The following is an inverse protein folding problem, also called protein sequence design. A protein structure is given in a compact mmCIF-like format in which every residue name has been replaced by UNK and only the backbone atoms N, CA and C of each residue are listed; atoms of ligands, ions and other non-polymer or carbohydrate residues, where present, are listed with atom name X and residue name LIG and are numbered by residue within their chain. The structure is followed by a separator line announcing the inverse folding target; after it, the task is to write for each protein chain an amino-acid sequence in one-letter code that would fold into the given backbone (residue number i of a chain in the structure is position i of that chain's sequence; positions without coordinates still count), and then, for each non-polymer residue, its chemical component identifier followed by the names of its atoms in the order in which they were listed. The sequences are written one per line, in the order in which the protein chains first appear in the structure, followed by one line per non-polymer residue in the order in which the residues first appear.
data_IF_411130621050
#
_entry.id   IF_411130621050
#
_cell.length_a   1.000
_cell.length_b   1.000
_cell.length_c   1.000
_cell.angle_alpha   90.00
_cell.angle_beta   90.00
_cell.angle_gamma   90.00
#
_symmetry.space_group_name_H-M   'P 1'
#
loop_
_entity.id
_entity.type
_entity.pdbx_description
1 polymer ?
#
# COMPACT_ATOMS: atom_id res chain seq x y z
N UNK A 1 -19.69 32.11 1.33
CA UNK A 1 -18.81 31.62 0.70
C UNK A 1 -18.23 31.18 1.81
N UNK A 2 -18.84 29.40 1.75
CA UNK A 2 -18.51 28.95 3.01
C UNK A 2 -17.53 27.46 2.33
N UNK A 3 -16.55 28.07 1.50
CA UNK A 3 -15.23 27.38 1.40
C UNK A 3 -14.80 25.93 2.15
N UNK A 4 -15.20 24.83 1.68
CA UNK A 4 -14.46 23.46 1.92
C UNK A 4 -14.63 22.57 3.48
N UNK A 5 -16.35 22.74 3.73
CA UNK A 5 -17.16 21.92 4.60
C UNK A 5 -17.41 20.93 3.73
N UNK A 6 -17.00 19.81 4.73
CA UNK A 6 -17.85 18.46 3.51
C UNK A 6 -19.38 18.21 3.97
N UNK A 7 -20.23 17.91 3.21
CA UNK A 7 -21.68 17.73 3.26
C UNK A 7 -22.09 16.61 4.50
N UNK A 8 -21.32 15.81 4.55
CA UNK A 8 -21.17 15.17 6.13
C UNK A 8 -20.52 15.98 7.66
N UNK A 9 -20.23 17.04 6.97
CA UNK A 9 -19.95 17.82 7.90
C UNK A 9 -21.02 18.77 8.22
N UNK A 10 -21.50 19.50 7.41
CA UNK A 10 -22.85 19.79 6.87
C UNK A 10 -24.19 18.91 7.62
N UNK A 11 -24.45 17.51 7.50
CA UNK A 11 -25.28 16.87 8.01
C UNK A 11 -24.58 16.56 9.64
N UNK A 12 -23.86 16.52 9.88
CA UNK A 12 -23.55 17.04 11.44
C UNK A 12 -24.11 17.75 12.21
N UNK A 13 -23.11 18.80 12.02
CA UNK A 13 -23.88 20.06 11.89
C UNK A 13 -25.25 20.39 12.28
N UNK A 14 -26.07 20.30 11.59
CA UNK A 14 -27.45 19.85 11.62
C UNK A 14 -27.80 19.47 12.48
N UNK A 15 -27.78 18.05 12.04
CA UNK A 15 -28.14 16.78 13.50
C UNK A 15 -27.77 17.63 14.92
N UNK A 16 -26.69 18.04 14.71
CA UNK A 16 -26.10 18.60 16.52
C UNK A 16 -27.42 19.80 17.07
N UNK A 17 -27.73 20.63 15.94
CA UNK A 17 -27.81 22.09 16.21
C UNK A 17 -29.92 21.82 16.21
N UNK A 18 -30.11 20.63 16.04
CA UNK A 18 -31.52 20.14 16.54
C UNK A 18 -31.74 19.52 17.87
N UNK A 19 -32.91 20.28 18.20
CA UNK A 19 -32.97 19.79 20.30
C UNK A 19 -33.41 18.29 19.86
N UNK A 20 -32.85 17.52 19.03
CA UNK A 20 -33.34 15.85 19.00
C UNK A 20 -31.51 15.39 19.50
N UNK A 21 -31.74 14.03 20.33
CA UNK A 21 -30.60 13.76 20.46
C UNK A 21 -29.77 12.84 19.30
N UNK A 22 -28.81 12.80 18.99
CA UNK A 22 -28.09 12.06 17.44
C UNK A 22 -28.22 10.97 17.64
N UNK A 23 -28.02 10.12 17.11
CA UNK A 23 -28.59 8.69 17.15
C UNK A 23 -26.80 8.32 17.41
N UNK A 24 -26.49 7.28 18.40
CA UNK A 24 -25.70 7.14 19.23
C UNK A 24 -24.60 6.07 17.69
N UNK A 25 -25.69 5.25 17.09
CA UNK A 25 -25.10 4.80 15.70
C UNK A 25 -24.48 5.58 14.45
N UNK A 26 -25.33 7.12 14.50
CA UNK A 26 -24.90 7.92 13.43
C UNK A 26 -23.54 8.34 13.85
N UNK A 27 -23.45 8.81 15.26
CA UNK A 27 -21.63 9.01 15.60
C UNK A 27 -20.63 7.59 15.84
N UNK A 28 -21.52 6.79 16.01
CA UNK A 28 -20.53 5.62 15.95
C UNK A 28 -19.71 5.37 14.29
N UNK A 29 -20.57 5.45 13.78
CA UNK A 29 -20.38 5.08 12.26
C UNK A 29 -19.13 5.98 11.84
N UNK A 30 -19.78 7.30 11.94
CA UNK A 30 -18.64 8.55 11.60
C UNK A 30 -17.59 7.97 12.38
N UNK A 31 -17.42 7.91 13.62
CA UNK A 31 -16.40 7.88 14.63
C UNK A 31 -15.43 6.55 13.65
N UNK A 32 -15.88 5.81 13.14
CA UNK A 32 -15.67 4.65 12.65
C UNK A 32 -14.57 4.80 11.23
N UNK A 33 -15.82 5.33 10.48
CA UNK A 33 -14.76 6.04 9.39
C UNK A 33 -14.36 6.81 9.14
N UNK A 34 -13.78 7.85 10.44
CA UNK A 34 -12.72 8.68 10.16
C UNK A 34 -11.54 7.97 11.11
N UNK A 35 -11.71 7.07 11.85
CA UNK A 35 -10.21 6.56 12.34
C UNK A 35 -9.22 6.58 11.37
N UNK A 36 -7.95 6.84 11.72
CA UNK A 36 -6.89 6.20 10.83
C UNK A 36 -7.06 5.39 10.35
N UNK A 37 -6.40 4.28 9.23
CA UNK A 37 -5.94 3.25 9.25
C UNK A 37 -4.73 2.76 9.65
N UNK A 38 -4.92 1.35 10.79
CA UNK A 38 -4.31 0.33 11.51
C UNK A 38 -3.41 0.17 10.50
N UNK A 39 -1.87 -0.08 10.37
CA UNK A 39 -1.38 -1.01 9.54
C UNK A 39 -0.11 -1.89 10.41
N UNK A 40 -0.61 -3.05 10.64
CA UNK A 40 0.33 -3.96 11.78
C UNK A 40 1.90 -4.58 10.52
N UNK A 41 2.79 -4.48 11.46
CA UNK A 41 3.86 -5.01 10.30
C UNK A 41 4.31 -6.47 11.25
N UNK A 42 4.14 -7.34 10.14
CA UNK A 42 4.22 -8.35 10.92
C UNK A 42 5.24 -9.76 10.27
N UNK A 43 5.45 -10.34 11.38
CA UNK A 43 6.43 -12.07 10.95
C UNK A 43 7.67 -12.09 12.04
N UNK A 44 8.46 -12.97 11.13
CA UNK A 44 9.44 -13.54 11.92
C UNK A 44 10.92 -12.95 12.62
N UNK A 45 11.65 -13.52 13.73
CA UNK A 45 12.61 -12.29 14.39
C UNK A 45 13.61 -12.47 12.98
N UNK A 46 13.76 -11.42 13.53
CA UNK A 46 15.04 -10.97 12.41
C UNK A 46 14.51 -10.76 10.66
N UNK A 47 13.42 -10.99 10.77
CA UNK A 47 12.92 -11.04 9.19
C UNK A 47 13.34 -9.31 8.41
N UNK A 48 13.31 -8.54 9.15
CA UNK A 48 13.93 -7.29 9.20
C UNK A 48 12.49 -5.93 9.45
N UNK A 49 11.56 -6.43 10.03
CA UNK A 49 10.12 -5.87 9.81
C UNK A 49 10.49 -4.28 10.27
N UNK A 50 11.20 -3.90 11.23
CA UNK A 50 11.39 -2.24 11.15
C UNK A 50 12.44 -1.89 10.07
N UNK A 51 13.34 -2.53 9.22
CA UNK A 51 13.46 -1.93 7.80
C UNK A 51 12.95 -1.90 7.03
N UNK A 52 11.67 -2.93 6.62
CA UNK A 52 10.74 -2.35 6.04
C UNK A 52 10.21 -1.23 6.32
N UNK A 53 9.39 -1.09 7.48
CA UNK A 53 8.76 -0.19 8.10
C UNK A 53 9.51 1.19 7.74
N UNK A 54 10.49 1.01 8.11
CA UNK A 54 11.60 2.79 7.53
C UNK A 54 11.37 3.11 6.15
N UNK A 55 11.78 1.28 5.08
CA UNK A 55 11.48 1.44 3.67
C UNK A 55 10.36 2.30 3.35
N UNK A 56 9.17 2.07 3.80
CA UNK A 56 7.85 1.81 3.62
C UNK A 56 7.56 3.76 3.97
N UNK A 57 8.04 3.91 5.18
CA UNK A 57 7.89 5.39 5.77
C UNK A 57 6.50 5.47 6.62
N UNK A 58 6.51 4.01 7.10
CA UNK A 58 4.89 3.82 7.79
C UNK A 58 5.36 4.20 9.64
N UNK A 59 5.70 5.41 9.54
CA UNK A 59 6.24 5.89 10.63
C UNK A 59 4.56 5.53 11.78
N UNK A 60 3.92 5.52 11.95
CA UNK A 60 2.34 5.18 12.68
C UNK A 60 2.04 3.83 12.60
N UNK A 61 2.83 2.76 11.66
CA UNK A 61 2.25 1.31 11.99
C UNK A 61 3.03 0.78 12.94
N UNK A 62 2.19 -0.06 13.27
CA UNK A 62 2.60 -0.94 14.69
C UNK A 62 2.93 -2.16 14.21
N UNK A 63 4.80 -2.60 14.99
CA UNK A 63 5.64 -3.52 14.94
C UNK A 63 4.88 -4.69 15.75
N UNK A 64 4.95 -5.82 15.26
CA UNK A 64 4.23 -6.64 16.26
C UNK A 64 5.41 -7.88 16.86
N UNK A 65 5.06 -8.49 17.95
CA UNK A 65 5.72 -9.28 18.19
C UNK A 65 5.99 -10.65 17.03
N UNK A 66 7.31 -10.90 17.31
CA UNK A 66 7.46 -12.00 16.36
C UNK A 66 6.96 -13.49 16.33
N UNK A 67 6.46 -13.67 15.14
CA UNK A 67 5.25 -15.08 14.94
C UNK A 67 6.35 -16.29 16.02
N UNK A 68 7.43 -16.39 15.60
CA UNK A 68 8.45 -17.75 16.14
C UNK A 68 9.21 -17.75 17.31
N UNK A 69 8.77 -16.87 18.22
CA UNK A 69 9.13 -16.83 19.87
C UNK A 69 8.66 -17.80 20.52
N UNK A 70 9.03 -19.24 21.20
CA UNK A 70 8.69 -19.62 21.63
C UNK A 70 8.92 -19.08 23.82
N UNK A 71 6.90 -19.66 23.65
CA UNK A 71 6.81 -19.25 25.13
C UNK A 71 6.31 -17.35 24.79
N UNK A 72 5.93 -17.23 24.18
CA UNK A 72 5.31 -15.60 23.89
C UNK A 72 3.89 -16.14 23.19
N UNK A 73 3.04 -15.18 23.45
CA UNK A 73 2.05 -15.00 23.10
C UNK A 73 1.75 -15.11 21.70
N UNK A 74 1.22 -15.55 20.05
CA UNK A 74 1.19 -15.29 19.12
C UNK A 74 0.32 -13.80 18.77
N UNK A 75 1.31 -12.95 17.67
CA UNK A 75 0.96 -11.53 17.98
C UNK A 75 -0.82 -11.59 17.44
N UNK A 76 -1.74 -10.41 17.92
CA UNK A 76 -3.22 -10.39 17.58
C UNK A 76 -2.63 -9.59 16.27
N UNK A 77 -3.62 -10.27 15.27
CA UNK A 77 -3.77 -9.47 14.15
C UNK A 77 -4.84 -8.81 13.50
N UNK A 78 -5.10 -7.94 14.45
CA UNK A 78 -6.70 -7.33 14.25
C UNK A 78 -6.35 -5.80 13.03
N UNK A 79 -5.59 -5.06 12.67
CA UNK A 79 -5.15 -4.06 11.89
C UNK A 79 -5.89 -4.38 10.33
N UNK A 80 -5.89 -2.90 10.21
CA UNK A 80 -7.05 -2.44 9.05
C UNK A 80 -6.53 -3.69 7.40
N UNK A 81 -4.69 -3.65 8.11
CA UNK A 81 -4.26 -4.08 6.61
C UNK A 81 -2.80 -4.64 7.67
N UNK A 82 -2.44 -6.04 7.10
CA UNK A 82 -1.04 -6.78 7.68
C UNK A 82 -0.27 -6.85 6.44
N UNK A 83 0.68 -6.20 7.15
CA UNK A 83 2.20 -6.69 6.49
C UNK A 83 2.91 -7.31 6.72
N UNK A 84 2.95 -8.24 6.40
CA UNK A 84 3.58 -10.15 6.72
C UNK A 84 5.22 -9.80 5.88
N UNK A 85 5.97 -10.05 6.87
CA UNK A 85 7.84 -10.06 6.05
C UNK A 85 7.99 -11.62 6.39
N UNK A 86 8.36 -12.13 4.63
CA UNK A 86 9.05 -13.32 4.75
C UNK A 86 10.37 -13.23 4.63
N UNK A 87 11.26 -14.19 4.77
CA UNK A 87 13.27 -13.55 5.26
C UNK A 87 13.93 -14.55 4.59
N UNK A 88 12.63 -15.38 3.42
CA UNK A 88 13.61 -16.47 3.22
C UNK A 88 11.96 -17.57 2.38
N UNK A 89 13.00 -18.80 2.58
CA UNK A 89 11.56 -19.99 2.18
C UNK A 89 10.60 -20.21 3.46
N UNK A 90 9.13 -20.09 3.17
CA UNK A 90 8.34 -19.99 4.39
C UNK A 90 8.04 -20.98 5.14
N UNK A 91 8.43 -21.18 6.07
CA UNK A 91 8.04 -22.07 7.61
C UNK A 91 6.86 -22.17 8.02
N UNK A 92 6.36 -23.24 8.90
CA UNK A 92 5.32 -23.93 9.65
C UNK A 92 4.67 -22.51 10.36
N UNK A 93 5.49 -21.97 10.95
CA UNK A 93 5.11 -20.53 11.94
C UNK A 93 4.56 -19.79 10.78
N UNK A 94 5.34 -19.27 9.79
CA UNK A 94 4.42 -18.47 8.44
C UNK A 94 3.17 -19.07 7.74
N UNK A 95 2.85 -19.79 7.73
CA UNK A 95 1.58 -20.50 7.27
C UNK A 95 0.66 -21.09 8.36
N UNK A 96 0.88 -21.08 9.90
CA UNK A 96 0.01 -20.84 10.93
C UNK A 96 -0.65 -19.55 10.96
N UNK A 97 0.18 -18.57 10.87
CA UNK A 97 -0.24 -17.11 10.74
C UNK A 97 -1.14 -16.62 9.73
N UNK A 98 -0.05 -17.09 8.56
CA UNK A 98 -1.10 -16.70 7.17
C UNK A 98 -2.39 -17.24 7.20
N UNK A 99 -2.49 -18.36 7.78
CA UNK A 99 -4.18 -18.96 7.63
C UNK A 99 -5.21 -18.09 8.17
N UNK A 100 -4.54 -17.26 9.71
CA UNK A 100 -5.58 -17.09 10.66
C UNK A 100 -6.27 -15.47 9.60
N UNK A 101 -5.77 -14.95 8.83
CA UNK A 101 -6.04 -13.40 8.48
C UNK A 101 -6.54 -13.28 7.08
N UNK A 102 -7.39 -13.06 6.66
CA UNK A 102 -8.03 -12.72 5.05
C UNK A 102 -7.20 -12.16 4.37
N UNK A 103 -6.54 -12.71 3.27
CA UNK A 103 -6.00 -11.90 1.99
C UNK A 103 -6.32 -11.25 1.65
N UNK A 104 -7.55 -10.22 1.89
CA UNK A 104 -8.02 -8.65 1.05
C UNK A 104 -6.82 -7.72 2.61
N UNK A 105 -6.58 -8.38 3.87
CA UNK A 105 -6.18 -7.54 4.71
C UNK A 105 -4.42 -7.83 4.65
N UNK A 106 -4.33 -9.20 3.88
CA UNK A 106 -2.71 -9.26 4.07
C UNK A 106 -1.78 -8.66 2.70
N UNK A 107 -0.87 -8.00 3.11
CA UNK A 107 0.19 -8.00 1.89
C UNK A 107 1.58 -8.44 2.40
N UNK A 108 1.76 -9.26 1.60
CA UNK A 108 3.35 -10.72 1.67
C UNK A 108 4.78 -9.75 1.15
N UNK A 109 5.88 -9.55 1.71
CA UNK A 109 6.87 -9.36 1.84
C UNK A 109 7.84 -10.10 1.52
N UNK A 110 8.56 -10.42 0.09
CA UNK A 110 10.04 -11.24 0.80
C UNK A 110 11.31 -10.33 0.73
N UNK A 111 11.45 -10.18 1.91
CA UNK A 111 12.66 -9.56 2.22
C UNK A 111 13.79 -10.00 2.05
N UNK A 112 15.03 -9.58 2.20
CA UNK A 112 16.35 -9.85 2.01
C UNK A 112 16.35 -10.71 0.62
N UNK A 113 15.80 -10.22 -0.22
CA UNK A 113 16.14 -10.61 -1.58
C UNK A 113 17.30 -10.53 -2.11
N UNK A 114 17.92 -9.61 -1.69
CA UNK A 114 19.76 -9.81 -1.69
C UNK A 114 20.36 -11.52 -1.58
N UNK A 115 19.75 -11.67 -0.54
CA UNK A 115 20.41 -12.75 0.00
C UNK A 115 19.93 -14.72 -0.69
N UNK A 116 18.79 -14.54 -1.78
CA UNK A 116 18.17 -15.18 -2.51
C UNK A 116 18.77 -16.05 -3.85
N UNK A 117 19.88 -16.90 -3.87
CA UNK A 117 19.95 -16.81 -4.81
C UNK A 117 21.29 -15.89 -5.50
N UNK A 118 21.85 -16.07 -6.55
CA UNK A 118 22.81 -15.02 -7.14
C UNK A 118 22.72 -13.75 -8.10
N UNK A 119 21.01 -13.74 -8.82
CA UNK A 119 20.32 -13.14 -9.37
C UNK A 119 19.83 -12.21 -8.60
N UNK A 120 18.65 -11.38 -9.36
CA UNK A 120 17.30 -11.13 -9.00
C UNK A 120 16.29 -11.72 -9.54
N UNK A 121 16.67 -12.59 -10.19
CA UNK A 121 15.34 -13.41 -10.93
C UNK A 121 15.14 -14.56 -10.06
N UNK A 122 16.17 -14.76 -9.62
CA UNK A 122 16.13 -15.90 -8.13
C UNK A 122 14.88 -15.69 -7.56
N UNK A 123 15.52 -14.43 -6.79
CA UNK A 123 14.31 -13.61 -6.25
C UNK A 123 12.89 -13.44 -6.57
N UNK A 124 12.68 -12.79 -7.49
CA UNK A 124 12.08 -12.90 -8.14
C UNK A 124 10.73 -14.31 -8.49
N UNK A 125 11.31 -15.54 -9.05
CA UNK A 125 11.25 -16.54 -9.05
C UNK A 125 11.22 -17.34 -7.66
N UNK A 126 11.60 -17.35 -6.91
CA UNK A 126 11.35 -17.16 -5.10
C UNK A 126 9.82 -16.50 -4.28
N UNK A 127 9.45 -15.44 -4.87
CA UNK A 127 8.12 -14.76 -4.13
C UNK A 127 7.21 -15.42 -5.38
N UNK A 128 7.40 -15.28 -6.93
CA UNK A 128 6.51 -16.46 -7.61
C UNK A 128 5.94 -18.05 -6.77
N UNK A 129 6.90 -18.38 -6.43
CA UNK A 129 6.59 -19.78 -5.69
C UNK A 129 5.70 -19.50 -4.48
N UNK A 130 6.12 -18.40 -3.68
CA UNK A 130 5.66 -18.06 -2.20
C UNK A 130 3.91 -17.45 -2.48
N UNK A 131 3.99 -17.02 -3.69
CA UNK A 131 3.13 -16.36 -4.13
C UNK A 131 1.79 -17.43 -4.97
N UNK A 132 2.33 -18.31 -5.49
CA UNK A 132 1.28 -19.70 -5.85
C UNK A 132 0.57 -20.40 -4.51
N UNK A 133 1.79 -20.28 -3.89
CA UNK A 133 1.27 -21.42 -2.41
C UNK A 133 0.61 -20.62 -1.68
N UNK A 134 0.21 -19.11 -1.11
CA UNK A 134 -0.53 -18.63 -0.82
C UNK A 134 -1.52 -17.97 -1.72
N UNK A 135 -1.48 -18.51 -2.94
CA UNK A 135 -2.86 -17.53 -3.57
C UNK A 135 -2.48 -16.50 -3.40
N UNK A 136 -1.33 -15.28 -2.88
CA UNK A 136 -1.70 -13.95 -2.55
C UNK A 136 0.24 -13.32 -3.51
N UNK A 137 -0.01 -11.98 -4.08
CA UNK A 137 1.18 -11.47 -4.68
C UNK A 137 1.91 -11.15 -3.44
N UNK A 138 3.33 -11.74 -3.61
CA UNK A 138 4.55 -11.43 -2.85
C UNK A 138 5.63 -10.80 -3.58
N UNK A 139 5.74 -9.47 -2.70
CA UNK A 139 6.58 -8.31 -3.42
C UNK A 139 8.15 -9.15 -3.07
N UNK A 140 9.40 -9.20 -3.40
CA UNK A 140 10.67 -9.34 -3.77
C UNK A 140 11.41 -7.82 -3.02
N UNK A 141 12.10 -7.89 -2.02
CA UNK A 141 12.47 -6.48 -1.77
C UNK A 141 13.69 -6.74 -0.63
N UNK A 142 14.54 -5.83 -1.34
CA UNK A 142 15.43 -5.39 -0.46
C UNK A 142 15.37 -4.24 0.47
N UNK A 143 14.95 -4.07 1.22
CA UNK A 143 14.71 -3.18 2.58
C UNK A 143 15.81 -2.26 3.13
N UNK A 144 16.67 -2.54 3.50
CA UNK A 144 17.97 -2.44 3.66
C UNK A 144 18.32 -1.22 2.64
N UNK A 145 18.15 -1.53 1.39
CA UNK A 145 18.95 -0.57 0.23
C UNK A 145 17.35 0.92 -0.02
N UNK A 146 16.15 0.02 -0.38
CA UNK A 146 15.21 1.20 -0.22
C UNK A 146 15.50 1.96 1.57
N UNK A 147 15.60 1.58 2.11
CA UNK A 147 15.40 2.78 3.21
C UNK A 147 17.17 3.83 3.17
N UNK A 148 18.10 3.48 2.64
CA UNK A 148 19.51 3.66 2.20
C UNK A 148 18.57 4.67 1.37
N UNK A 149 18.07 4.46 0.42
CA UNK A 149 18.36 5.10 -0.80
C UNK A 149 16.71 6.65 -0.62
N UNK A 150 16.15 6.32 0.39
CA UNK A 150 15.08 7.44 0.93
C UNK A 150 16.23 8.19 1.58
N UNK A 151 17.33 8.24 2.74
CA UNK A 151 18.08 9.68 3.03
C UNK A 151 18.39 10.35 1.99
N UNK A 152 18.53 9.93 0.06
CA UNK A 152 18.11 11.11 -0.46
C UNK A 152 20.04 11.32 -0.96
N UNK A 153 20.69 11.59 -0.48
CA UNK A 153 22.53 12.16 -0.28
C UNK A 153 23.27 10.88 -0.39
N UNK A 154 24.07 10.87 -1.61
CA UNK A 154 25.72 10.19 -1.94
C UNK A 154 26.49 11.32 -1.92
N UNK A 155 27.06 11.49 -0.78
CA UNK A 155 28.19 12.36 -0.26
C UNK A 155 29.45 12.10 -1.52
N UNK A 156 29.85 13.45 -2.06
CA UNK A 156 30.98 13.59 -3.20
C UNK A 156 31.93 12.29 -2.73
N UNK A 157 32.27 12.34 -1.38
CA UNK A 157 33.50 11.63 -1.23
C UNK A 157 33.01 9.81 -1.02
N UNK A 158 31.54 9.65 -1.16
CA UNK A 158 31.28 8.40 -1.52
C UNK A 158 31.11 8.22 -2.84
N UNK A 159 31.01 8.95 -3.86
CA UNK A 159 31.03 8.79 -5.13
C UNK A 159 32.47 8.72 -5.10
N UNK A 160 33.30 9.29 -4.63
CA UNK A 160 34.78 9.55 -5.57
C UNK A 160 35.38 7.89 -4.97
N UNK A 161 35.18 7.29 -3.89
CA UNK A 161 35.22 6.26 -3.49
C UNK A 161 34.54 5.13 -4.27
N UNK A 162 33.60 5.26 -4.76
CA UNK A 162 32.78 4.59 -5.72
C UNK A 162 33.15 4.58 -7.05
N UNK A 163 33.91 5.65 -7.60
CA UNK A 163 34.59 5.81 -8.76
C UNK A 163 35.72 5.30 -9.28
N UNK A 164 36.21 5.12 -7.76
CA UNK A 164 38.13 4.73 -7.38
C UNK A 164 38.04 3.10 -8.04
N UNK A 165 37.03 2.59 -7.36
CA UNK A 165 36.99 0.92 -7.32
C UNK A 165 35.89 0.18 -8.51
N UNK A 166 34.86 1.02 -9.41
CA UNK A 166 34.42 0.46 -10.48
C UNK A 166 34.68 -0.27 -11.31
N UNK A 167 36.16 -0.23 -11.84
CA UNK A 167 36.90 -0.89 -12.24
C UNK A 167 37.55 -1.77 -11.76
N UNK A 168 37.08 -2.46 -10.67
CA UNK A 168 38.13 -3.68 -9.86
C UNK A 168 38.03 -4.92 -10.30
N UNK A 169 39.10 -5.43 -10.56
CA UNK A 169 39.43 -6.72 -11.30
C UNK A 169 38.67 -7.65 -10.72
N UNK A 170 38.95 -7.63 -9.31
CA UNK A 170 38.28 -8.96 -8.82
C UNK A 170 36.94 -8.96 -8.34
N UNK A 171 35.78 -9.61 -9.36
CA UNK A 171 34.31 -9.74 -9.31
C UNK A 171 33.34 -10.08 -7.93
N UNK A 172 34.84 -10.42 -7.05
CA UNK A 172 34.49 -10.59 -5.48
C UNK A 172 34.89 -9.97 -4.61
N UNK A 173 35.23 -8.65 -5.00
CA UNK A 173 35.01 -7.66 -4.25
C UNK A 173 34.64 -6.78 -3.40
N UNK A 174 33.20 -7.14 -3.67
CA UNK A 174 31.73 -6.17 -3.20
C UNK A 174 30.82 -7.45 -2.91
N UNK A 175 31.59 -8.64 -2.64
CA UNK A 175 30.43 -9.38 -2.09
C UNK A 175 30.22 -9.91 -0.67
N UNK A 176 31.18 -9.45 -0.27
CA UNK A 176 31.38 -9.86 2.03
C UNK A 176 32.29 -8.38 2.04
N UNK A 177 31.53 -8.22 3.52
CA UNK A 177 32.07 -6.63 4.14
C UNK A 177 34.27 -7.05 4.15
N UNK A 178 34.21 -7.92 4.52
CA UNK A 178 35.57 -8.47 4.68
C UNK A 178 36.44 -7.80 3.53
N UNK A 179 36.62 -8.45 2.49
CA UNK A 179 36.95 -8.67 1.40
C UNK A 179 37.16 -7.01 1.13
N UNK A 180 35.93 -6.26 0.89
CA UNK A 180 35.26 -4.71 0.67
C UNK A 180 36.09 -4.13 1.26
N UNK A 181 36.67 -4.27 2.59
CA UNK A 181 37.66 -3.46 3.83
C UNK A 181 39.05 -4.17 3.97
N UNK A 182 39.40 -4.97 2.81
CA UNK A 182 40.66 -5.46 3.55
C UNK A 182 41.90 -4.64 2.89
N UNK A 183 43.09 -4.65 3.40
CA UNK A 183 44.18 -3.32 3.38
C UNK A 183 44.64 -3.30 1.31
N UNK A 184 44.30 -4.71 1.36
CA UNK A 184 45.52 -5.39 0.14
C UNK A 184 45.07 -4.66 -1.49
N UNK A 185 43.09 -4.20 -1.04
CA UNK A 185 43.07 -3.84 -2.04
C UNK A 185 43.04 -2.47 -2.20
N UNK A 186 43.65 -1.64 -1.38
CA UNK A 186 43.83 0.22 -1.58
C UNK A 186 43.82 0.38 0.10
N UNK A 187 44.66 1.86 -0.06
CA UNK A 187 45.11 2.31 1.29
C UNK A 187 43.87 2.92 1.27
N UNK A 188 42.77 3.76 0.75
CA UNK A 188 41.80 4.14 1.24
C UNK A 188 40.70 3.27 1.95
N UNK A 189 41.51 1.97 2.86
CA UNK A 189 40.24 1.22 3.64
C UNK A 189 39.41 2.04 4.31
N UNK A 190 39.91 3.24 4.95
CA UNK A 190 38.79 4.18 6.24
C UNK A 190 37.52 4.46 4.63
N UNK A 191 38.05 5.08 4.01
CA UNK A 191 37.27 5.46 3.46
C UNK A 191 35.98 4.15 2.94
N UNK A 192 36.52 3.28 2.76
CA UNK A 192 35.75 1.97 2.11
C UNK A 192 34.79 1.50 3.13
N UNK A 193 35.64 1.66 5.10
CA UNK A 193 34.80 1.08 6.05
C UNK A 193 33.29 2.28 6.39
N UNK A 194 33.79 3.09 6.03
CA UNK A 194 32.70 4.31 6.05
C UNK A 194 31.37 4.33 4.68
N UNK A 195 32.20 3.67 4.15
CA UNK A 195 30.95 3.78 2.93
C UNK A 195 30.09 2.46 3.29
N UNK A 196 30.86 1.13 3.68
CA UNK A 196 29.87 0.45 3.94
C UNK A 196 29.20 0.26 5.21
N UNK A 197 29.54 1.07 6.23
CA UNK A 197 28.59 2.11 7.65
C UNK A 197 26.98 2.35 7.13
N UNK A 198 27.46 3.08 5.91
CA UNK A 198 25.99 3.93 5.28
C UNK A 198 25.27 3.09 4.48
N UNK A 199 26.43 2.42 3.41
CA UNK A 199 25.62 1.81 2.26
C UNK A 199 25.46 0.12 2.64
N UNK A 200 24.38 -0.82 2.26
CA UNK A 200 24.43 -1.74 2.38
C UNK A 200 25.17 -2.88 1.20
N UNK A 201 26.32 -3.78 1.13
CA UNK A 201 26.52 -4.50 -0.06
C UNK A 201 25.96 -4.36 -1.10
N UNK A 202 24.62 -5.08 -1.03
CA UNK A 202 24.11 -4.95 -2.27
C UNK A 202 23.88 -3.94 -3.12
N UNK A 203 23.63 -2.59 -2.25
CA UNK A 203 24.00 -1.06 -2.96
C UNK A 203 24.77 -0.77 -3.51
N UNK A 204 26.70 -1.52 -2.80
CA UNK A 204 27.94 -1.08 -3.49
C UNK A 204 27.66 -2.23 -4.68
N UNK A 205 27.84 -3.54 -4.55
CA UNK A 205 27.64 -3.84 -5.87
C UNK A 205 27.11 -3.32 -6.99
N UNK A 206 25.65 -2.94 -6.74
CA UNK A 206 24.77 -2.19 -7.35
C UNK A 206 25.29 -1.23 -8.55
N UNK A 207 26.10 -0.41 -7.32
CA UNK A 207 26.56 0.90 -7.68
C UNK A 207 27.96 1.00 -8.50
N UNK A 208 28.87 -0.19 -8.01
CA UNK A 208 29.78 -0.44 -9.01
C UNK A 208 29.72 -0.91 -10.40
N UNK A 209 28.72 -1.75 -10.22
CA UNK A 209 28.34 -2.23 -11.06
C UNK A 209 27.87 -1.22 -12.59
N UNK A 210 26.83 -0.08 -11.90
CA UNK A 210 26.20 0.97 -12.82
C UNK A 210 27.51 1.81 -13.50
N UNK A 211 28.03 2.15 -12.62
CA UNK A 211 29.11 2.97 -12.91
C UNK A 211 30.50 2.34 -13.72
N UNK A 212 30.83 1.36 -13.84
CA UNK A 212 31.67 0.30 -14.75
C UNK A 212 30.55 0.53 -15.89
N UNK A 213 29.59 0.38 -16.39
CA UNK A 213 28.82 0.50 -17.35
C UNK A 213 28.22 2.03 -17.97
N UNK A 214 28.49 2.88 -16.70
CA UNK A 214 28.02 4.36 -17.14
C UNK A 214 29.45 5.35 -16.24
N UNK A 215 30.30 5.72 -16.29
CA UNK A 215 31.23 6.38 -15.64
C UNK A 215 30.79 7.67 -15.20
N UNK A 216 29.90 8.23 -16.14
CA UNK A 216 28.81 9.66 -15.98
C UNK A 216 27.90 9.72 -15.22
N UNK A 217 27.37 9.17 -14.50
CA UNK A 217 25.94 8.64 -13.94
C UNK A 217 26.43 9.83 -12.65
N UNK A 218 25.70 10.66 -12.23
CA UNK A 218 24.92 11.60 -10.95
C UNK A 218 24.53 10.52 -10.06
N UNK A 219 24.85 10.98 -8.61
CA UNK A 219 24.86 11.02 -7.29
C UNK A 219 23.17 10.67 -7.13
N UNK A 220 22.15 11.58 -8.45
CA UNK A 220 21.08 11.28 -8.48
C UNK A 220 20.42 9.96 -9.24
N UNK A 221 21.16 9.64 -10.27
CA UNK A 221 20.75 9.26 -11.01
C UNK A 221 21.48 7.54 -10.74
N UNK A 222 22.38 7.13 -9.34
CA UNK A 222 22.72 6.63 -8.93
C UNK A 222 21.67 6.04 -7.78
N UNK A 223 21.17 7.11 -7.28
CA UNK A 223 20.04 6.34 -6.01
C UNK A 223 18.85 5.90 -7.02
N UNK A 224 18.59 6.51 -8.43
CA UNK A 224 17.26 6.45 -8.68
C UNK A 224 17.63 4.88 -9.19
N UNK A 225 18.89 4.45 -10.02
CA UNK A 225 19.10 3.08 -10.05
C UNK A 225 19.02 1.77 -8.96
N UNK A 226 19.52 2.38 -7.48
CA UNK A 226 19.36 1.94 -6.21
C UNK A 226 18.16 2.00 -5.66
N UNK A 227 17.08 2.50 -6.28
CA UNK A 227 15.75 2.43 -5.40
C UNK A 227 15.41 1.48 -6.40
N UNK A 228 15.42 1.90 -8.06
CA UNK A 228 14.51 0.42 -8.69
C UNK A 228 15.15 -0.58 -8.07
N UNK A 229 16.52 -1.08 -7.98
CA UNK A 229 17.11 -1.82 -7.50
C UNK A 229 16.66 -2.79 -5.97
N UNK A 230 15.74 -1.82 -5.58
CA UNK A 230 15.22 -2.48 -3.99
C UNK A 230 14.25 -3.04 -4.07
N UNK A 231 13.37 -3.04 -5.09
CA UNK A 231 12.17 -3.79 -5.51
C UNK A 231 11.12 -3.16 -4.66
N UNK A 232 10.92 -1.64 -4.04
CA UNK A 232 10.06 -1.28 -3.14
C UNK A 232 8.83 -0.48 -3.83
N UNK A 233 9.07 -0.37 -4.96
CA UNK A 233 8.43 0.39 -5.89
C UNK A 233 6.87 -0.45 -6.39
N UNK A 234 6.86 -1.49 -6.75
CA UNK A 234 5.73 -2.38 -6.73
C UNK A 234 4.93 -2.66 -5.41
N UNK A 235 5.54 -2.66 -3.92
CA UNK A 235 5.03 -3.21 -3.09
C UNK A 235 4.54 -2.03 -2.17
N UNK A 236 5.25 -0.64 -2.94
CA UNK A 236 4.41 0.45 -2.30
C UNK A 236 2.98 1.25 -3.10
N UNK A 237 3.31 0.96 -4.30
CA UNK A 237 2.06 1.28 -4.64
C UNK A 237 0.67 -0.25 -4.65
N UNK A 238 1.10 -1.28 -4.27
CA UNK A 238 -0.02 -2.70 -3.63
C UNK A 238 -0.69 -1.97 -2.73
N UNK A 239 0.70 -1.71 -1.62
CA UNK A 239 0.52 -0.81 0.12
C UNK A 239 -0.98 0.54 -0.26
N UNK A 240 -0.49 1.09 -1.08
CA UNK A 240 -1.19 2.46 -1.44
C UNK A 240 -2.71 2.03 -1.92
N UNK A 241 -2.77 1.07 -3.02
CA UNK A 241 -4.20 0.92 -3.58
C UNK A 241 -5.09 -0.32 -2.09
N UNK A 242 -4.44 -0.97 -1.74
CA UNK A 242 -5.16 -1.49 -0.64
C UNK A 242 -5.23 -0.24 0.31
N UNK A 243 -4.64 0.44 1.12
CA UNK A 243 -4.71 1.46 1.41
C UNK A 243 -6.42 2.21 1.45
N UNK A 244 -6.62 2.49 -0.09
CA UNK A 244 -7.20 3.30 -0.80
C UNK A 244 -8.78 2.37 -0.59
N UNK A 245 -8.22 0.88 -1.02
CA UNK A 245 -9.87 0.42 -1.61
C UNK A 245 -10.18 0.06 0.38
N UNK A 246 -9.13 -0.06 1.60
CA UNK A 246 -9.99 -0.32 2.74
C UNK A 246 -10.58 1.22 3.40
N UNK A 247 -9.92 2.48 2.63
CA UNK A 247 -10.81 3.71 3.32
C UNK A 247 -12.10 3.72 2.46
N UNK A 248 -12.47 3.23 1.18
CA UNK A 248 -13.46 3.30 0.33
C UNK A 248 -14.73 2.34 0.49
N UNK A 249 -13.92 1.17 1.34
CA UNK A 249 -14.79 0.15 1.86
C UNK A 249 -15.75 0.77 3.23
N UNK A 250 -14.49 1.23 4.04
CA UNK A 250 -15.09 1.66 5.15
C UNK A 250 -16.72 2.67 4.64
N UNK A 251 -16.13 3.94 3.73
CA UNK A 251 -17.31 5.15 3.36
C UNK A 251 -18.25 4.12 2.69
N UNK A 252 -18.46 2.64 2.48
CA UNK A 252 -19.09 2.14 1.95
C UNK A 252 -20.34 1.44 3.08
N UNK A 253 -19.49 1.16 4.28
CA UNK A 253 -20.34 0.92 5.30
C UNK A 253 -20.51 2.07 6.30
N UNK A 254 -20.63 3.27 6.34
CA UNK A 254 -21.14 4.56 6.51
C UNK A 254 -22.26 4.28 5.71
N UNK A 255 -21.60 4.56 4.58
CA UNK A 255 -23.35 4.60 3.44
C UNK A 255 -24.53 3.14 3.96
N UNK A 256 -23.52 2.31 4.42
CA UNK A 256 -24.62 1.52 4.69
C UNK A 256 -25.25 1.68 6.23
N UNK A 257 -24.90 1.88 6.99
CA UNK A 257 -25.53 2.55 8.25
C UNK A 257 -26.19 3.77 7.77
N UNK A 258 -25.92 4.93 7.52
CA UNK A 258 -26.64 5.89 7.19
C UNK A 258 -28.14 5.68 6.74
N UNK A 259 -28.28 4.43 5.61
CA UNK A 259 -29.03 3.95 4.87
C UNK A 259 -30.13 3.21 5.85
N UNK A 260 -29.48 2.75 6.88
CA UNK A 260 -30.43 1.83 7.76
C UNK A 260 -30.90 3.04 8.59
N UNK A 261 -30.38 3.74 8.92
CA UNK A 261 -31.03 5.01 10.02
C UNK A 261 -32.13 5.63 9.68
N UNK A 262 -31.77 6.28 8.14
CA UNK A 262 -32.92 6.47 7.03
C UNK A 262 -34.40 5.80 6.98
N UNK A 263 -34.22 4.63 6.72
CA UNK A 263 -35.32 4.01 7.35
C UNK A 263 -35.46 3.61 8.37
N UNK A 264 -35.21 3.63 9.53
CA UNK A 264 -36.07 4.05 10.48
C UNK A 264 -36.59 5.25 10.54
N UNK A 265 -37.61 5.58 11.47
CA UNK A 265 -38.78 6.73 11.89
C UNK A 265 -37.33 7.66 12.81
N UNK A 266 -36.60 8.26 12.56
CA UNK A 266 -35.86 9.04 13.53
C UNK A 266 -36.17 10.43 13.04
N UNK A 267 -35.70 11.58 13.90
CA UNK A 267 -35.75 12.73 13.40
C UNK A 267 -35.38 13.10 12.33
N UNK A 268 -33.54 13.03 12.53
CA UNK A 268 -33.09 13.05 11.62
C UNK A 268 -32.85 12.41 10.19
N UNK A 269 -33.99 11.60 9.93
CA UNK A 269 -34.04 11.08 8.80
C UNK A 269 -34.05 11.95 7.43
N UNK A 270 -34.54 12.50 7.27
CA UNK A 270 -35.08 13.83 6.06
C UNK A 270 -33.54 14.11 5.48
N UNK A 271 -32.50 14.73 6.74
CA UNK A 271 -31.51 15.37 6.19
C UNK A 271 -30.46 14.07 6.17
N UNK A 272 -30.28 12.93 6.29
CA UNK A 272 -29.62 11.61 6.21
C UNK A 272 -29.98 11.30 4.85
N UNK A 273 -31.47 11.52 4.47
CA UNK A 273 -31.89 11.10 3.06
C UNK A 273 -31.70 12.19 2.00
N UNK A 274 -31.26 13.27 2.29
CA UNK A 274 -30.39 14.76 1.76
C UNK A 274 -28.96 14.40 1.32
N UNK A 275 -28.33 13.63 2.26
CA UNK A 275 -27.01 13.87 2.10
C UNK A 275 -26.67 12.44 1.49
N UNK A 276 -27.47 11.50 1.55
CA UNK A 276 -26.86 10.02 0.84
C UNK A 276 -27.65 10.27 -0.81
N UNK A 277 -28.03 11.18 -1.15
CA UNK A 277 -28.50 12.26 -2.48
C UNK A 277 -27.51 12.99 -2.92
N UNK A 278 -26.47 13.37 -1.80
CA UNK A 278 -25.52 14.34 -2.53
C UNK A 278 -24.25 13.65 -3.19
N UNK A 279 -23.27 14.62 -3.34
CA UNK A 279 -22.17 14.76 -4.16
C UNK A 279 -21.31 13.81 -3.65
N UNK A 280 -20.99 14.14 -1.93
CA UNK A 280 -19.88 13.55 -1.19
C UNK A 280 -20.22 12.07 -1.08
N UNK A 281 -21.71 12.05 -1.25
CA UNK A 281 -22.12 10.36 -0.63
C UNK A 281 -22.43 9.40 -1.83
N UNK A 282 -22.23 10.08 -2.83
CA UNK A 282 -21.95 9.29 -4.37
C UNK A 282 -20.99 9.17 -4.61
N UNK A 283 -20.05 9.71 -4.53
CA UNK A 283 -18.60 10.08 -5.12
C UNK A 283 -17.67 9.03 -3.87
N UNK A 284 -18.34 8.74 -2.56
CA UNK A 284 -17.99 7.68 -1.53
C UNK A 284 -18.45 6.35 -2.09
N UNK A 285 -19.58 6.25 -2.78
CA UNK A 285 -20.36 5.31 -3.12
C UNK A 285 -19.72 4.37 -4.19
N UNK A 286 -19.16 5.23 -5.11
CA UNK A 286 -18.18 5.11 -6.20
C UNK A 286 -17.50 4.21 -5.93
N UNK A 287 -16.60 4.83 -5.24
CA UNK A 287 -15.21 4.31 -4.57
C UNK A 287 -15.46 3.07 -4.16
N UNK A 288 -16.41 2.68 -3.15
CA UNK A 288 -16.88 1.81 -1.97
C UNK A 288 -17.36 0.69 -3.13
N UNK A 289 -17.71 0.66 -3.94
CA UNK A 289 -18.40 -0.16 -5.07
C UNK A 289 -17.53 -0.79 -5.91
N UNK A 290 -16.65 0.07 -6.02
CA UNK A 290 -15.04 -0.21 -7.23
C UNK A 290 -13.83 -0.68 -6.68
N UNK A 291 -14.29 -0.96 -5.55
CA UNK A 291 -13.25 -1.36 -4.19
C UNK A 291 -13.77 -2.56 -3.47
N UNK A 292 -15.00 -2.89 -3.98
CA UNK A 292 -15.73 -4.28 -3.43
C UNK A 292 -15.36 -5.61 -4.03
N UNK A 293 -14.83 -6.34 -2.88
CA UNK A 293 -14.55 -7.66 -3.31
C UNK A 293 -15.17 -8.50 -4.05
N UNK A 294 -16.85 -8.20 -3.89
CA UNK A 294 -18.06 -9.25 -4.51
C UNK A 294 -17.68 -8.44 -5.74
N UNK A 295 -17.27 -7.76 -6.77
CA UNK A 295 -17.03 -7.83 -7.59
C UNK A 295 -15.77 -7.52 -8.75
N UNK A 296 -14.85 -8.16 -7.97
CA UNK A 296 -13.61 -8.50 -7.85
C UNK A 296 -13.13 -9.17 -9.42
N UNK A 297 -14.01 -9.96 -10.09
CA UNK A 297 -13.96 -10.90 -11.08
C UNK A 297 -14.57 -10.04 -12.53
N UNK A 298 -15.03 -8.94 -12.06
CA UNK A 298 -15.48 -8.26 -13.21
C UNK A 298 -14.38 -6.99 -13.73
N UNK A 299 -14.01 -6.44 -14.71
CA UNK A 299 -13.29 -5.76 -15.39
C UNK A 299 -13.09 -4.44 -14.83
N UNK A 300 -12.13 -3.73 -14.04
CA UNK A 300 -12.05 -2.82 -13.98
C UNK A 300 -12.34 -1.58 -14.38
N UNK A 301 -13.53 -0.67 -14.03
CA UNK A 301 -13.71 0.86 -15.01
C UNK A 301 -12.87 1.78 -14.59
N UNK A 302 -13.01 2.75 -15.37
CA UNK A 302 -12.15 3.99 -14.67
C UNK A 302 -12.78 4.27 -13.82
N UNK A 303 -12.12 4.96 -12.16
CA UNK A 303 -12.96 5.48 -11.37
C UNK A 303 -13.20 6.90 -11.84
N UNK A 304 -12.50 7.31 -12.72
CA UNK A 304 -12.49 9.40 -12.69
C UNK A 304 -12.50 9.82 -14.41
N UNK A 305 -13.63 8.89 -15.17
CA UNK A 305 -13.99 9.47 -16.53
C UNK A 305 -13.57 11.04 -16.82
N UNK A 306 -12.84 11.82 -17.30
CA UNK A 306 -13.03 13.20 -17.48
C UNK A 306 -13.71 13.75 -18.59
N UNK A 307 -14.84 12.72 -19.15
CA UNK A 307 -15.70 12.76 -20.68
C UNK A 307 -17.10 12.23 -20.23
N UNK A 308 -18.47 13.29 -20.28
CA UNK A 308 -19.27 12.86 -19.86
C UNK A 308 -20.04 11.17 -20.74
N UNK A 309 -19.59 11.15 -22.13
CA UNK A 309 -19.95 10.19 -22.59
C UNK A 309 -19.72 9.22 -22.08
N UNK A 310 -18.05 8.88 -21.55
CA UNK A 310 -17.48 7.48 -20.83
C UNK A 310 -18.37 7.63 -19.68
N UNK A 311 -18.83 8.65 -18.84
CA UNK A 311 -19.45 8.63 -17.50
C UNK A 311 -20.62 7.74 -17.69
N UNK A 312 -21.48 8.14 -18.46
CA UNK A 312 -22.40 7.55 -19.33
C UNK A 312 -22.88 6.29 -19.79
N UNK A 313 -21.51 5.59 -20.39
CA UNK A 313 -21.04 4.37 -20.87
C UNK A 313 -20.73 3.50 -19.62
N UNK A 314 -19.98 3.55 -18.65
CA UNK A 314 -19.81 3.22 -17.43
C UNK A 314 -21.40 3.39 -16.62
N UNK A 315 -22.06 4.22 -16.33
CA UNK A 315 -23.14 4.07 -16.00
C UNK A 315 -23.94 2.72 -16.63
N UNK A 316 -24.32 2.49 -17.58
CA UNK A 316 -25.06 1.84 -18.69
C UNK A 316 -25.05 0.43 -18.30
N UNK A 317 -23.45 0.22 -18.21
CA UNK A 317 -22.53 -0.67 -18.14
C UNK A 317 -23.09 -1.38 -16.75
N UNK A 318 -22.63 -0.54 -15.67
CA UNK A 318 -22.55 -0.78 -14.19
C UNK A 318 -24.56 -1.31 -14.40
N UNK A 319 -25.53 -0.85 -14.89
CA UNK A 319 -26.64 -1.42 -14.62
C UNK A 319 -27.41 -2.35 -15.52
N UNK A 320 -26.47 -2.58 -16.57
CA UNK A 320 -26.60 -4.33 -16.85
C UNK A 320 -26.00 -5.11 -15.43
N UNK A 321 -24.31 -4.69 -14.89
CA UNK A 321 -24.44 -5.77 -13.95
C UNK A 321 -25.70 -5.81 -12.76
N UNK A 322 -26.18 -4.95 -12.22
CA UNK A 322 -27.31 -4.82 -11.58
C UNK A 322 -28.18 -5.43 -11.66
N UNK A 323 -28.92 -5.98 -13.16
CA UNK A 323 -30.19 -6.38 -13.60
C UNK A 323 -29.24 -7.98 -13.81
N UNK A 324 -28.13 -8.49 -13.61
CA UNK A 324 -27.67 -9.59 -13.91
C UNK A 324 -27.94 -10.60 -12.53
N UNK A 325 -28.44 -11.72 -12.53
CA UNK A 325 -27.92 -13.18 -11.56
C UNK A 325 -26.36 -12.53 -10.70
N UNK A 326 -26.56 -11.65 -9.65
CA UNK A 326 -25.37 -11.84 -8.95
C UNK A 326 -25.79 -11.70 -7.05
N UNK A 327 -25.53 -11.64 -6.46
CA UNK A 327 -25.67 -11.78 -5.18
C UNK A 327 -25.76 -10.46 -4.88
N UNK A 328 -26.52 -10.29 -3.95
CA UNK A 328 -27.45 -9.24 -2.96
C UNK A 328 -26.26 -8.31 -2.80
N UNK A 329 -24.83 -8.48 -2.16
CA UNK A 329 -23.93 -8.00 -1.70
C UNK A 329 -22.65 -7.05 -3.20
N UNK A 330 -23.07 -7.83 -4.32
CA UNK A 330 -22.53 -7.52 -5.75
C UNK A 330 -23.36 -6.42 -5.97
N UNK A 331 -24.74 -6.83 -5.94
CA UNK A 331 -26.20 -5.80 -6.30
C UNK A 331 -25.48 -4.73 -5.79
N UNK A 332 -25.64 -4.39 -4.28
CA UNK A 332 -25.45 -3.12 -4.10
C UNK A 332 -24.06 -2.32 -4.00
N UNK A 333 -22.99 -2.76 -4.89
CA UNK A 333 -21.91 -2.22 -4.69
C UNK A 333 -22.16 -1.68 -6.05
N UNK A 334 -22.92 -2.17 -7.09
CA UNK A 334 -22.97 -2.44 -8.45
C UNK A 334 -24.03 -1.05 -8.42
N UNK A 335 -25.16 -1.04 -7.67
CA UNK A 335 -25.80 -0.03 -7.87
C UNK A 335 -25.32 1.05 -7.21
N UNK A 336 -24.05 1.67 -6.28
CA UNK A 336 -23.44 2.65 -5.86
C UNK A 336 -22.74 3.35 -7.14
N UNK A 337 -21.83 2.15 -7.85
CA UNK A 337 -21.31 2.71 -9.34
C UNK A 337 -21.70 2.92 -9.81
N UNK A 338 -23.02 2.73 -10.42
CA UNK A 338 -24.05 3.29 -11.27
C UNK A 338 -24.26 4.76 -11.23
N UNK A 339 -25.22 4.50 -9.66
CA UNK A 339 -25.48 6.16 -9.25
C UNK A 339 -24.36 7.14 -9.27
N UNK A 340 -23.17 6.39 -8.65
CA UNK A 340 -22.00 7.54 -8.62
C UNK A 340 -21.00 7.71 -10.37
N UNK A 341 -21.36 7.29 -11.62
CA UNK A 341 -21.18 7.46 -12.53
C UNK A 341 -22.09 8.28 -13.05
N UNK A 342 -23.71 7.88 -12.68
CA UNK A 342 -24.70 9.05 -13.45
C UNK A 342 -24.00 10.87 -12.74
N UNK A 343 -23.84 10.65 -11.49
CA UNK A 343 -23.45 11.69 -10.50
C UNK A 343 -22.64 12.56 -11.95
N UNK A 344 -21.48 11.93 -12.08
CA UNK A 344 -19.95 12.08 -12.40
C UNK A 344 -20.67 12.77 -13.67
N UNK A 345 -21.80 12.27 -14.73
CA UNK A 345 -21.92 12.53 -15.99
C UNK A 345 -22.56 14.06 -15.93
N UNK A 346 -23.99 14.27 -15.14
CA UNK A 346 -24.36 15.20 -14.53
C UNK A 346 -23.55 16.30 -14.65
N UNK A 347 -22.26 16.14 -13.37
CA UNK A 347 -21.53 17.03 -13.38
C UNK A 347 -20.76 17.39 -14.40
N UNK A 348 -20.06 16.29 -14.86
CA UNK A 348 -19.66 16.81 -16.77
C UNK A 348 -20.20 17.38 -17.94
N UNK A 349 -21.20 17.25 -17.74
CA UNK A 349 -22.45 17.85 -18.32
C UNK A 349 -22.83 19.25 -17.76
N UNK A 350 -23.13 19.70 -16.84
CA UNK A 350 -23.27 20.52 -16.32
C UNK A 350 -21.90 21.72 -16.25
N UNK A 351 -20.41 21.55 -16.31
CA UNK A 351 -19.14 22.11 -16.50
C UNK A 351 -18.99 22.59 -18.38
N UNK A 352 -20.04 21.59 -19.38
CA UNK A 352 -19.91 22.39 -20.67
C UNK A 352 -20.58 22.96 -21.00
N UNK A 353 -21.94 23.80 -19.95
CA UNK A 353 -22.72 24.48 -20.44
C UNK A 353 -22.50 25.97 -19.98
#
# INVERSE_FOLDING_TARGET
MDEGRSELELLLTAVRASDTPVPPRLEAAVRRWRRPLRIQVTGRSRAGKTTVQRALALLAAEETASVDVPGQPEPVLDGDLVLYILAGAPHPADRAVLATVPPERMLLVLNKADAIGSRWSDAVTAAERCAEEFGMAVHPVVATLAAHTRSGIVADAERATLCRHRDHPDPTFALVPERFTDPAFGSDTADRKALLARWPLPGLACALSALRYRPELSSGRILQILHAASGIDPLHADLRRRCEAHAARRGGELLDELTRLAACRIPARDRIETYLRGDEALALGLRAGLSSPALARLPATDPAPTDPDQALAHAAHWRAVVAADITPDARRAALRIHDGYIRLWERLTDARL
#
